data_IF_241041297866
#
_entry.id   IF_241041297866
#
_cell.length_a   1.000
_cell.length_b   1.000
_cell.length_c   1.000
_cell.angle_alpha   90.00
_cell.angle_beta   90.00
_cell.angle_gamma   90.00
#
_symmetry.space_group_name_H-M   'P 1'
#
loop_
_entity.id
_entity.type
_entity.pdbx_description
1 polymer ?
#
# COMPACT_ATOMS: atom_id res chain seq x y z
N UNK A 1 -2.88 23.82 -37.04
CA UNK A 1 -3.14 24.68 -36.44
C UNK A 1 -2.31 25.45 -35.30
N UNK A 2 -1.49 26.25 -35.22
CA UNK A 2 -0.45 26.77 -34.19
C UNK A 2 -1.64 27.84 -33.32
N UNK A 3 -1.28 27.59 -31.60
CA UNK A 3 -1.56 28.28 -30.76
C UNK A 3 -1.16 28.98 -29.86
N UNK A 4 -0.94 30.17 -29.35
CA UNK A 4 -0.25 30.63 -28.29
C UNK A 4 -1.21 30.48 -26.76
N UNK A 5 -0.67 29.61 -26.04
CA UNK A 5 -1.52 29.26 -24.35
C UNK A 5 -0.80 30.53 -23.56
N UNK A 6 -1.44 31.30 -22.81
CA UNK A 6 -1.31 32.27 -21.99
C UNK A 6 -1.70 31.74 -20.55
N UNK A 7 -0.45 31.30 -19.74
CA UNK A 7 -0.92 31.07 -18.17
C UNK A 7 -0.17 31.66 -17.66
N UNK A 8 -0.28 31.62 -16.35
CA UNK A 8 0.36 32.46 -14.85
C UNK A 8 1.67 33.30 -15.90
N UNK A 9 1.17 33.84 -16.77
CA UNK A 9 1.96 34.99 -17.19
C UNK A 9 3.59 34.46 -17.87
N UNK A 10 3.00 33.40 -18.65
CA UNK A 10 3.95 32.43 -19.36
C UNK A 10 3.22 32.44 -21.09
N UNK A 11 3.69 32.22 -21.85
CA UNK A 11 3.02 31.86 -23.62
C UNK A 11 4.04 31.02 -23.87
N UNK A 12 2.74 29.72 -24.03
CA UNK A 12 3.15 28.40 -24.26
C UNK A 12 2.85 28.10 -25.94
N UNK A 13 3.37 27.51 -26.84
CA UNK A 13 3.32 27.39 -28.22
C UNK A 13 2.46 25.85 -28.14
N UNK A 14 1.08 25.97 -29.06
CA UNK A 14 0.62 24.93 -29.27
C UNK A 14 0.24 24.50 -30.57
N UNK A 15 0.89 22.99 -31.21
CA UNK A 15 0.30 23.21 -32.34
C UNK A 15 -0.80 21.77 -32.35
N UNK A 16 -1.54 21.80 -32.83
CA UNK A 16 -2.54 20.90 -33.28
C UNK A 16 -3.43 20.59 -34.55
N UNK A 17 -3.54 19.47 -35.18
CA UNK A 17 -4.07 19.05 -36.29
C UNK A 17 -5.33 19.30 -36.82
N UNK A 18 -5.39 19.87 -37.80
CA UNK A 18 -6.83 20.20 -38.31
C UNK A 18 -8.04 19.80 -37.79
N UNK A 19 -8.98 20.01 -37.79
CA UNK A 19 -11.00 19.36 -37.62
C UNK A 19 -10.66 19.14 -35.84
N UNK A 20 -9.50 19.42 -35.04
CA UNK A 20 -9.71 19.54 -33.93
C UNK A 20 -10.94 20.09 -32.72
N UNK A 21 -11.02 20.01 -31.77
CA UNK A 21 -12.09 20.63 -31.17
C UNK A 21 -11.42 21.16 -29.80
N UNK A 22 -12.14 21.68 -29.03
CA UNK A 22 -11.73 22.45 -27.61
C UNK A 22 -11.50 21.70 -26.86
N UNK A 23 -12.11 20.42 -26.67
CA UNK A 23 -11.89 19.28 -25.58
C UNK A 23 -10.24 18.94 -25.72
N UNK A 24 -10.14 19.10 -27.50
CA UNK A 24 -8.40 17.89 -27.48
C UNK A 24 -7.62 19.29 -27.10
N UNK A 25 -7.81 20.62 -27.36
CA UNK A 25 -6.91 21.69 -26.92
C UNK A 25 -6.70 21.74 -25.18
N UNK A 26 -7.98 21.62 -24.83
CA UNK A 26 -7.95 21.33 -23.12
C UNK A 26 -7.18 20.23 -22.70
N UNK A 27 -7.15 19.27 -23.33
CA UNK A 27 -6.64 18.02 -23.00
C UNK A 27 -4.84 18.06 -23.05
N UNK A 28 -4.35 18.29 -24.26
CA UNK A 28 -3.50 18.95 -24.55
C UNK A 28 -2.74 19.73 -23.62
N UNK A 29 -3.46 20.85 -23.17
CA UNK A 29 -2.60 22.06 -22.85
C UNK A 29 -2.89 21.41 -21.34
N UNK A 30 -3.20 20.09 -20.57
CA UNK A 30 -3.87 19.72 -19.25
C UNK A 30 -2.28 18.60 -18.84
N UNK A 31 -2.00 17.88 -19.99
CA UNK A 31 -0.90 17.26 -20.13
C UNK A 31 0.59 18.27 -19.82
N UNK A 32 0.66 18.81 -20.63
CA UNK A 32 1.89 19.88 -20.88
C UNK A 32 1.44 20.62 -19.49
N UNK A 33 0.79 21.00 -19.10
CA UNK A 33 1.18 22.03 -17.75
C UNK A 33 0.74 20.90 -16.38
N UNK A 34 0.34 20.06 -16.22
CA UNK A 34 0.38 18.99 -15.71
C UNK A 34 -0.95 18.88 -14.44
N UNK A 35 -2.11 19.51 -14.92
CA UNK A 35 -3.29 20.06 -14.76
C UNK A 35 -3.71 18.49 -15.17
N UNK A 36 -5.12 18.41 -14.08
CA UNK A 36 -6.07 17.73 -13.82
C UNK A 36 -7.06 17.52 -15.23
N UNK A 37 -7.60 18.81 -14.85
CA UNK A 37 -8.67 19.56 -16.50
C UNK A 37 -8.43 21.15 -16.23
N UNK A 38 -8.27 21.42 -17.68
CA UNK A 38 -7.95 23.03 -18.13
C UNK A 38 -8.93 23.47 -18.80
N UNK A 39 -9.85 24.73 -18.22
CA UNK A 39 -10.79 25.51 -19.26
C UNK A 39 -10.04 27.00 -19.46
N UNK A 40 -10.28 27.11 -21.00
CA UNK A 40 -9.88 28.27 -21.77
C UNK A 40 -11.28 29.05 -22.23
N UNK A 41 -10.26 30.20 -22.74
CA UNK A 41 -11.36 31.39 -23.70
C UNK A 41 -10.43 31.84 -24.31
N UNK A 42 -10.74 32.92 -24.87
CA UNK A 42 -10.75 33.81 -26.29
C UNK A 42 -9.68 35.33 -25.56
N UNK A 43 -10.04 35.56 -24.19
CA UNK A 43 -9.65 36.44 -24.19
C UNK A 43 -9.04 36.05 -22.45
N UNK A 44 -8.50 37.15 -22.03
CA UNK A 44 -7.78 37.73 -20.67
C UNK A 44 -9.41 37.74 -19.64
N UNK A 45 -9.74 36.82 -18.75
CA UNK A 45 -10.97 36.95 -17.67
C UNK A 45 -12.45 36.66 -18.31
N UNK A 46 -12.26 35.94 -19.92
CA UNK A 46 -13.42 36.00 -20.67
C UNK A 46 -13.82 34.44 -20.23
N UNK A 47 -15.39 34.40 -21.12
CA UNK A 47 -16.23 33.00 -20.49
C UNK A 47 -15.44 31.95 -20.96
N UNK A 48 -15.55 30.77 -20.24
CA UNK A 48 -15.29 29.57 -20.81
C UNK A 48 -15.77 29.18 -22.30
N UNK A 49 -14.80 28.24 -22.74
CA UNK A 49 -15.60 27.94 -24.65
C UNK A 49 -16.17 26.56 -24.42
N UNK A 50 -17.33 26.17 -24.19
CA UNK A 50 -17.83 24.69 -24.43
C UNK A 50 -16.90 24.04 -25.68
N UNK A 51 -16.76 22.70 -24.85
CA UNK A 51 -15.41 21.71 -25.13
C UNK A 51 -15.85 20.97 -26.50
N UNK A 52 -16.86 20.97 -26.87
CA UNK A 52 -17.79 20.19 -27.82
C UNK A 52 -17.78 20.46 -29.17
N UNK A 53 -17.13 22.17 -29.56
CA UNK A 53 -17.09 23.17 -30.45
C UNK A 53 -15.44 23.04 -31.09
N UNK A 54 -15.15 22.96 -32.66
CA UNK A 54 -13.94 22.91 -33.29
C UNK A 54 -13.68 24.17 -33.12
N UNK A 55 -12.02 23.80 -32.78
CA UNK A 55 -11.05 25.23 -32.48
C UNK A 55 -11.37 25.97 -33.37
N UNK A 56 -11.45 26.20 -35.16
CA UNK A 56 -11.64 26.80 -35.78
C UNK A 56 -12.99 27.78 -35.89
N UNK A 57 -13.84 27.73 -35.14
CA UNK A 57 -14.94 28.42 -34.85
C UNK A 57 -14.59 29.70 -34.17
N UNK A 58 -13.36 29.26 -32.92
CA UNK A 58 -13.10 30.50 -32.28
C UNK A 58 -11.69 31.56 -32.42
N UNK A 59 -10.93 30.44 -33.03
CA UNK A 59 -8.95 30.69 -33.22
C UNK A 59 -8.79 30.26 -34.64
N UNK A 60 -8.58 31.39 -35.09
CA UNK A 60 -7.61 31.70 -36.15
C UNK A 60 -5.93 31.39 -35.83
N UNK A 61 -5.04 30.59 -36.92
CA UNK A 61 -3.61 30.30 -37.03
C UNK A 61 -2.97 31.72 -36.25
N UNK A 62 -2.42 30.87 -34.84
CA UNK A 62 -1.32 32.29 -34.71
C UNK A 62 -2.31 32.71 -33.64
N UNK A 63 -3.27 32.46 -33.28
CA UNK A 63 -4.80 32.98 -32.49
C UNK A 63 -3.65 32.66 -30.86
N UNK A 64 -4.42 33.76 -29.98
CA UNK A 64 -3.95 33.65 -27.91
C UNK A 64 -5.01 32.56 -27.51
N UNK A 65 -4.67 31.83 -27.16
CA UNK A 65 -5.71 31.16 -25.83
C UNK A 65 -5.78 31.54 -24.45
N UNK A 66 -6.62 31.70 -23.39
CA UNK A 66 -6.35 32.03 -22.32
C UNK A 66 -6.52 30.59 -21.36
N UNK A 67 -5.77 30.48 -20.55
CA UNK A 67 -6.27 29.25 -19.53
C UNK A 67 -6.74 30.08 -18.30
N UNK A 68 -8.50 29.54 -18.19
CA UNK A 68 -9.22 30.68 -17.08
C UNK A 68 -9.73 30.17 -15.94
N UNK A 69 -9.64 28.86 -16.23
CA UNK A 69 -8.87 27.46 -14.84
C UNK A 69 -8.98 26.62 -14.86
N UNK A 70 -8.06 26.15 -13.92
CA UNK A 70 -7.10 25.30 -13.68
C UNK A 70 -7.73 24.21 -12.70
N UNK A 71 -7.95 23.19 -12.50
CA UNK A 71 -7.97 21.67 -11.71
C UNK A 71 -6.73 21.71 -11.93
N UNK A 72 -6.18 22.13 -10.70
CA UNK A 72 -4.73 21.49 -9.88
C UNK A 72 -5.41 20.12 -9.81
N UNK A 73 -4.43 19.03 -10.55
CA UNK A 73 -4.63 17.60 -10.10
C UNK A 73 -5.05 17.75 -8.66
N UNK A 74 -6.36 17.68 -8.04
CA UNK A 74 -6.23 17.00 -6.28
C UNK A 74 -5.97 15.87 -6.71
N UNK A 75 -4.40 15.56 -5.98
CA UNK A 75 -4.30 14.51 -5.56
C UNK A 75 -5.52 14.24 -4.80
N UNK A 76 -6.54 13.21 -5.03
CA UNK A 76 -6.95 12.40 -4.13
C UNK A 76 -5.91 11.91 -3.49
N UNK A 77 -6.14 12.25 -1.73
CA UNK A 77 -5.44 11.73 -0.90
C UNK A 77 -5.49 10.50 -0.76
N UNK A 78 -5.25 9.60 -2.18
CA UNK A 78 -4.47 8.55 -1.50
C UNK A 78 -3.32 8.77 -0.93
N UNK A 79 -3.57 8.71 0.56
CA UNK A 79 -2.83 9.14 1.90
C UNK A 79 -1.26 8.98 1.68
N UNK A 80 -0.29 9.44 1.09
CA UNK A 80 0.68 10.04 0.93
C UNK A 80 1.78 8.77 1.94
N UNK A 81 1.79 7.30 1.78
CA UNK A 81 2.67 6.49 2.21
C UNK A 81 3.83 7.36 2.28
N UNK A 82 4.30 7.64 3.33
CA UNK A 82 5.54 8.06 3.85
C UNK A 82 6.68 6.93 3.17
N UNK A 83 7.34 6.96 2.29
CA UNK A 83 8.50 5.97 1.47
C UNK A 83 8.70 5.17 2.92
N UNK A 84 8.30 4.11 2.10
CA UNK A 84 7.87 2.73 3.22
C UNK A 84 8.57 2.74 4.50
N UNK A 85 8.05 4.14 5.48
CA UNK A 85 8.67 3.89 6.79
C UNK A 85 8.56 2.29 7.01
N UNK A 86 10.00 1.73 6.97
CA UNK A 86 10.47 0.34 7.57
C UNK A 86 9.38 0.05 9.02
N UNK A 87 8.04 -0.73 8.71
CA UNK A 87 7.60 -0.36 9.83
C UNK A 87 8.22 -0.96 10.72
N UNK A 88 8.64 -0.08 12.24
CA UNK A 88 9.37 -0.64 13.16
C UNK A 88 8.55 -1.57 14.00
N UNK A 89 8.88 -2.29 13.79
CA UNK A 89 8.10 -3.66 15.04
C UNK A 89 9.32 -3.55 16.26
N UNK A 90 8.21 -3.77 17.68
CA UNK A 90 8.91 -4.50 18.83
C UNK A 90 8.60 -5.85 18.77
N UNK A 91 10.10 -6.06 18.86
CA UNK A 91 10.27 -7.83 18.93
C UNK A 91 9.68 -8.48 20.40
N UNK A 92 8.26 -9.47 20.13
CA UNK A 92 8.04 -9.89 21.35
C UNK A 92 9.10 -11.05 21.50
N UNK A 93 9.15 -11.31 22.88
CA UNK A 93 10.02 -12.27 23.58
C UNK A 93 9.71 -13.44 24.14
N UNK A 94 8.13 -13.40 24.90
CA UNK A 94 7.83 -13.58 25.71
C UNK A 94 6.53 -14.56 25.10
N UNK A 95 6.77 -15.80 25.38
CA UNK A 95 5.88 -16.71 24.80
C UNK A 95 6.07 -18.00 25.49
N UNK A 96 5.11 -18.92 25.27
CA UNK A 96 5.14 -20.43 25.97
C UNK A 96 4.97 -21.18 24.44
N UNK A 97 5.30 -22.35 24.68
CA UNK A 97 4.83 -23.89 24.03
C UNK A 97 4.77 -24.84 24.30
N UNK A 98 3.53 -25.93 23.85
CA UNK A 98 3.51 -26.97 24.33
C UNK A 98 2.78 -28.18 23.30
N UNK A 99 3.35 -29.10 23.27
CA UNK A 99 2.37 -30.58 22.10
C UNK A 99 1.43 -30.69 22.60
N UNK A 100 0.21 -30.01 22.33
CA UNK A 100 -1.22 -30.21 22.61
C UNK A 100 -1.49 -31.93 22.22
N UNK A 101 -1.20 -32.23 20.90
CA UNK A 101 -2.03 -33.48 20.50
C UNK A 101 -0.63 -33.79 19.94
N UNK A 102 -0.78 -35.33 19.37
CA UNK A 102 0.69 -35.42 18.45
C UNK A 102 0.59 -34.88 17.19
N UNK A 103 -0.34 -34.60 16.65
CA UNK A 103 0.00 -33.84 15.38
C UNK A 103 -0.13 -32.51 15.58
N UNK A 104 -0.03 -31.76 17.09
CA UNK A 104 -0.40 -30.20 16.66
C UNK A 104 0.71 -29.50 17.93
N UNK A 105 1.32 -28.44 17.36
CA UNK A 105 2.45 -27.53 18.38
C UNK A 105 1.74 -26.56 18.96
N UNK A 106 1.36 -25.65 19.61
CA UNK A 106 0.42 -24.45 20.23
C UNK A 106 1.43 -23.88 20.98
N UNK A 107 1.40 -22.65 20.75
CA UNK A 107 2.69 -21.27 20.83
C UNK A 107 1.39 -20.22 21.25
N UNK A 108 1.58 -19.78 22.80
CA UNK A 108 0.93 -18.86 23.22
C UNK A 108 1.98 -17.49 23.46
N UNK A 109 1.18 -16.36 23.01
CA UNK A 109 1.41 -15.60 23.19
C UNK A 109 1.56 -14.60 24.10
N UNK A 110 1.44 -14.07 25.38
CA UNK A 110 0.85 -13.33 26.04
C UNK A 110 1.21 -12.09 25.90
N UNK A 111 -0.17 -11.40 25.50
CA UNK A 111 0.02 -9.97 25.38
C UNK A 111 -1.64 -8.96 26.21
N UNK A 112 -1.31 -8.74 26.71
CA UNK A 112 -2.48 -8.08 27.24
C UNK A 112 -3.32 -6.94 26.56
N UNK A 113 -4.75 -7.39 26.73
CA UNK A 113 -6.00 -6.69 25.87
C UNK A 113 -5.91 -6.99 24.67
N UNK A 114 -5.12 -7.79 23.96
CA UNK A 114 -5.28 -8.04 22.69
C UNK A 114 -6.71 -8.58 22.08
N UNK A 115 -7.64 -8.72 22.88
CA UNK A 115 -8.52 -9.55 22.67
C UNK A 115 -9.25 -8.37 22.18
N UNK A 116 -9.26 -6.95 22.60
CA UNK A 116 -10.08 -5.82 21.98
C UNK A 116 -9.55 -5.13 21.02
N UNK A 117 -8.23 -5.70 20.64
CA UNK A 117 -7.76 -5.03 19.53
C UNK A 117 -8.87 -5.33 18.08
N UNK A 118 -8.26 -4.18 17.04
CA UNK A 118 -8.85 -4.43 16.09
C UNK A 118 -7.87 -5.99 15.15
N UNK A 119 -8.97 -6.95 15.01
CA UNK A 119 -8.55 -8.96 14.35
C UNK A 119 -7.88 -8.08 12.92
N UNK A 120 -8.28 -6.98 12.37
CA UNK A 120 -7.64 -6.92 10.88
C UNK A 120 -6.29 -6.75 10.98
N UNK A 121 -5.60 -5.93 11.94
CA UNK A 121 -4.67 -5.36 12.53
C UNK A 121 -3.66 -6.21 13.48
N UNK A 122 -4.11 -7.48 13.29
CA UNK A 122 -3.51 -8.74 13.42
C UNK A 122 -3.39 -9.62 12.12
N UNK A 123 -2.30 -10.48 11.88
CA UNK A 123 -1.60 -11.38 10.84
C UNK A 123 -1.01 -12.47 11.38
N UNK A 124 -1.01 -13.35 11.40
CA UNK A 124 0.04 -14.41 11.27
C UNK A 124 0.30 -15.54 9.85
N UNK A 125 1.51 -15.26 9.19
CA UNK A 125 1.95 -15.67 8.31
C UNK A 125 2.74 -16.89 8.69
N UNK A 126 2.26 -18.28 7.50
CA UNK A 126 3.11 -19.74 7.86
C UNK A 126 3.74 -20.35 7.00
N UNK A 127 4.65 -20.30 6.94
CA UNK A 127 5.68 -21.62 5.96
C UNK A 127 5.98 -22.74 6.54
N UNK A 128 6.67 -23.68 5.39
CA UNK A 128 7.02 -25.21 6.04
C UNK A 128 7.73 -24.86 7.25
N UNK A 129 8.62 -24.15 7.51
CA UNK A 129 9.54 -23.80 8.85
C UNK A 129 9.56 -22.50 9.39
N UNK A 130 8.67 -21.80 9.24
CA UNK A 130 8.53 -20.37 9.66
C UNK A 130 7.10 -20.06 10.14
N UNK A 131 6.96 -19.34 11.12
CA UNK A 131 5.86 -18.63 11.05
C UNK A 131 6.19 -16.99 11.80
N UNK A 132 5.30 -15.86 11.22
CA UNK A 132 5.65 -14.72 11.64
C UNK A 132 4.20 -13.88 12.22
N UNK A 133 4.42 -13.99 13.38
CA UNK A 133 3.03 -12.85 14.06
C UNK A 133 3.01 -11.66 14.04
N UNK A 134 2.36 -10.76 13.36
CA UNK A 134 2.37 -9.18 12.96
C UNK A 134 1.50 -8.56 13.63
N UNK A 135 1.39 -7.70 14.46
CA UNK A 135 0.31 -6.51 15.27
C UNK A 135 0.81 -4.74 14.71
N UNK A 136 -0.27 -4.49 14.40
CA UNK A 136 0.05 -3.17 13.76
C UNK A 136 -0.62 -2.42 14.56
N UNK A 137 -0.18 -1.24 15.32
CA UNK A 137 -0.97 -0.02 15.78
C UNK A 137 -1.49 -0.45 17.20
N UNK A 138 -1.03 -1.74 17.99
CA UNK A 138 -1.48 -1.77 19.25
C UNK A 138 -0.44 -0.63 19.78
N UNK A 139 -1.59 0.59 20.39
CA UNK A 139 -1.10 1.33 21.53
C UNK A 139 -0.08 2.78 21.17
N UNK A 140 -0.14 2.38 19.13
CA UNK A 140 1.22 3.43 18.84
C UNK A 140 2.18 2.70 17.91
N UNK A 141 2.02 1.31 18.40
CA UNK A 141 3.34 0.93 18.29
C UNK A 141 2.88 -0.61 17.56
N UNK A 142 4.01 -0.84 16.18
CA UNK A 142 3.73 -2.27 16.02
C UNK A 142 4.59 -3.36 16.69
N UNK A 143 4.08 -4.75 17.04
CA UNK A 143 5.13 -5.40 17.67
C UNK A 143 5.24 -7.07 16.62
N UNK A 144 5.83 -7.68 17.16
CA UNK A 144 5.80 -8.88 16.06
C UNK A 144 6.39 -9.57 16.78
N UNK A 145 6.55 -10.98 16.40
CA UNK A 145 6.83 -12.69 17.12
C UNK A 145 7.35 -13.26 15.86
N UNK A 146 8.33 -13.91 15.67
CA UNK A 146 9.10 -14.24 14.32
C UNK A 146 9.81 -15.44 15.04
N UNK A 147 9.76 -16.70 13.98
CA UNK A 147 10.41 -17.86 14.40
C UNK A 147 10.86 -18.28 12.53
N UNK A 148 11.74 -18.06 12.27
CA UNK A 148 12.55 -18.09 11.36
C UNK A 148 13.01 -19.48 10.71
N UNK A 149 12.94 -20.07 11.74
CA UNK A 149 14.01 -21.61 11.70
C UNK A 149 12.94 -22.48 12.83
N UNK A 150 11.99 -23.29 12.63
CA UNK A 150 11.25 -24.24 13.65
C UNK A 150 12.01 -25.44 13.53
N UNK A 151 11.87 -25.65 14.66
CA UNK A 151 12.90 -26.82 14.96
C UNK A 151 12.54 -28.31 14.07
N UNK A 152 11.38 -28.43 14.14
CA UNK A 152 10.83 -29.29 12.78
C UNK A 152 10.03 -28.73 12.02
N UNK A 153 9.48 -29.04 11.00
CA UNK A 153 8.24 -28.39 9.49
C UNK A 153 7.10 -28.44 10.02
N UNK A 154 6.48 -27.95 9.54
CA UNK A 154 4.97 -27.94 9.96
C UNK A 154 4.13 -27.56 8.26
N UNK A 155 2.84 -28.23 8.37
CA UNK A 155 2.63 -28.23 7.02
C UNK A 155 1.12 -26.43 7.18
N UNK A 156 1.70 -25.40 6.40
CA UNK A 156 1.12 -24.75 6.60
C UNK A 156 -0.34 -24.64 6.26
N UNK A 157 -1.03 -24.90 5.68
CA UNK A 157 -2.55 -24.84 5.34
C UNK A 157 -3.49 -25.11 6.65
N UNK A 158 -3.45 -26.20 7.30
CA UNK A 158 -3.84 -26.29 8.64
C UNK A 158 -3.50 -25.64 9.89
N UNK A 159 -2.50 -24.56 9.64
CA UNK A 159 -1.78 -23.67 10.74
C UNK A 159 -2.90 -22.15 10.70
N UNK A 160 -2.93 -22.44 11.97
CA UNK A 160 -4.00 -20.83 12.30
C UNK A 160 -3.37 -20.47 13.54
N UNK A 161 -4.03 -18.66 13.93
CA UNK A 161 -3.76 -18.27 14.81
C UNK A 161 -5.28 -17.65 15.40
N UNK A 162 -5.18 -17.77 16.83
CA UNK A 162 -6.51 -17.28 17.33
C UNK A 162 -6.27 -16.16 18.45
N UNK A 163 -7.12 -14.71 18.22
CA UNK A 163 -6.79 -13.93 19.40
C UNK A 163 -7.82 -14.11 20.57
N UNK A 164 -6.76 -14.49 21.70
CA UNK A 164 -8.11 -14.46 22.98
C UNK A 164 -7.93 -13.08 23.55
N UNK A 165 -8.12 -13.27 25.15
CA UNK A 165 -8.63 -11.64 25.61
C UNK A 165 -7.05 -10.80 25.88
N UNK A 166 -6.14 -11.79 26.62
CA UNK A 166 -4.74 -11.35 27.17
C UNK A 166 -3.92 -11.99 26.13
N UNK A 167 -3.94 -12.96 25.65
CA UNK A 167 -2.83 -13.98 24.08
C UNK A 167 -3.44 -13.96 23.03
N UNK A 168 -2.57 -14.29 22.53
CA UNK A 168 -2.66 -15.13 21.00
C UNK A 168 -2.16 -16.63 21.05
N UNK A 169 -2.81 -17.24 20.25
CA UNK A 169 -2.74 -18.92 20.05
C UNK A 169 -2.51 -18.87 19.17
N UNK A 170 -1.58 -19.42 18.32
CA UNK A 170 -0.57 -19.99 17.20
C UNK A 170 -0.83 -21.60 17.30
N UNK A 171 -1.48 -22.13 16.16
CA UNK A 171 -1.68 -23.67 16.58
C UNK A 171 -1.02 -24.43 15.22
N UNK A 172 0.45 -24.69 15.05
CA UNK A 172 0.74 -25.36 14.36
C UNK A 172 0.79 -26.80 14.01
N UNK A 173 0.86 -27.21 12.66
CA UNK A 173 0.38 -28.57 12.44
C UNK A 173 1.43 -29.25 11.93
N UNK A 174 1.82 -30.63 12.74
CA UNK A 174 3.21 -30.82 12.45
C UNK A 174 3.47 -31.47 10.95
N UNK A 175 4.57 -32.05 10.48
CA UNK A 175 4.58 -32.32 9.16
C UNK A 175 4.26 -34.01 9.33
N UNK A 176 4.97 -34.35 10.67
CA UNK A 176 4.93 -36.19 10.87
C UNK A 176 4.74 -36.06 12.39
N UNK A 177 3.71 -37.45 12.63
CA UNK A 177 3.22 -37.41 13.99
C UNK A 177 4.81 -37.69 15.16
N UNK A 178 5.63 -38.20 14.50
CA UNK A 178 6.74 -38.72 15.51
C UNK A 178 8.14 -38.11 15.89
N UNK A 179 7.75 -36.49 15.15
CA UNK A 179 8.86 -35.01 15.43
C UNK A 179 8.14 -35.19 17.03
N UNK A 180 8.91 -34.73 17.84
CA UNK A 180 8.63 -34.58 19.30
C UNK A 180 9.20 -33.12 19.82
N UNK A 181 9.18 -31.92 19.94
CA UNK A 181 9.58 -30.79 19.91
C UNK A 181 10.02 -30.48 21.60
N UNK A 182 11.30 -30.19 21.52
CA UNK A 182 11.97 -29.94 22.36
C UNK A 182 12.44 -28.24 23.02
N UNK A 183 12.35 -27.74 21.49
CA UNK A 183 12.64 -26.25 21.44
C UNK A 183 11.29 -25.65 20.65
N UNK A 184 10.92 -24.49 20.54
CA UNK A 184 10.13 -24.09 19.35
C UNK A 184 11.33 -23.15 18.32
N UNK A 185 12.51 -23.45 18.71
CA UNK A 185 13.26 -22.71 17.51
C UNK A 185 14.34 -24.05 17.40
N UNK A 186 14.95 -24.23 15.97
CA UNK A 186 15.53 -25.05 15.64
C UNK A 186 17.64 -24.74 16.71
N UNK A 187 17.82 -25.15 17.55
CA UNK A 187 18.91 -25.13 18.20
C UNK A 187 20.20 -26.02 17.33
N UNK A 188 20.94 -24.91 17.19
CA UNK A 188 22.71 -25.89 17.08
C UNK A 188 23.03 -26.63 17.79
N UNK A 189 22.70 -28.22 17.92
CA UNK A 189 23.47 -28.93 18.52
C UNK A 189 25.27 -28.50 18.43
N UNK A 190 25.61 -27.94 19.89
CA UNK A 190 26.97 -27.79 19.98
C UNK A 190 27.61 -29.29 20.46
N UNK A 191 28.02 -29.96 19.70
CA UNK A 191 28.58 -31.30 20.33
C UNK A 191 28.66 -32.47 18.98
N UNK A 192 29.00 -32.25 18.19
CA UNK A 192 29.47 -32.86 16.58
C UNK A 192 31.24 -32.64 16.87
N UNK A 193 31.96 -33.42 17.21
CA UNK A 193 33.18 -33.30 17.00
C UNK A 193 33.87 -33.70 15.79
N UNK A 194 34.47 -32.97 14.85
CA UNK A 194 34.83 -33.31 13.10
C UNK A 194 36.34 -34.71 13.41
#
# INVERSE_FOLDING_TARGET
>A
MKLYAHHAGKVLPITLPDGQTISNLCQRLSDILSYQSVKVSKFPGGKEIQSEISISTFFDNMDDVWIIKTEEVKKETVLHLPAPQALQYTSLTKYSFYEYDSNWVRVEVPFEGIGKHDKGKISCKFDENSFVLSIHDYKGKNYQFSVLRLQCKINPEPCRYSVLSEKIRISLKKVKETDNWFSLFKTKTVGGDD
#
